data_IF_341203582316
#
_entry.id   IF_341203582316
#
_cell.length_a   1.000
_cell.length_b   1.000
_cell.length_c   1.000
_cell.angle_alpha   90.00
_cell.angle_beta   90.00
_cell.angle_gamma   90.00
#
_symmetry.space_group_name_H-M   'P 1'
#
loop_
_entity.id
_entity.type
_entity.pdbx_description
1 polymer ?
#
# COMPACT_ATOMS: atom_id res chain seq x y z
N UNK A 1 34.82 32.66 -16.65
CA UNK A 1 35.72 32.27 -15.29
C UNK A 1 36.48 31.30 -14.67
N UNK A 2 37.23 31.34 -16.09
CA UNK A 2 37.65 29.80 -16.19
C UNK A 2 39.63 29.88 -17.32
N UNK A 3 39.33 31.59 -17.19
CA UNK A 3 40.99 31.81 -18.09
C UNK A 3 42.20 32.10 -16.99
N UNK A 4 41.31 31.97 -15.83
CA UNK A 4 42.71 32.47 -14.57
C UNK A 4 43.08 31.39 -14.28
N UNK A 5 43.18 29.98 -14.10
CA UNK A 5 43.88 29.00 -13.60
C UNK A 5 44.79 28.12 -14.47
N UNK A 6 44.78 28.86 -16.03
CA UNK A 6 45.67 28.44 -17.10
C UNK A 6 47.08 29.20 -17.30
N UNK A 7 47.06 30.29 -16.40
CA UNK A 7 48.25 31.11 -16.24
C UNK A 7 49.32 30.67 -14.92
N UNK A 8 48.85 29.90 -13.80
CA UNK A 8 49.49 29.71 -12.62
C UNK A 8 50.21 28.50 -12.69
N UNK A 9 50.09 27.62 -13.77
CA UNK A 9 49.87 26.57 -14.17
C UNK A 9 51.46 26.41 -14.77
N UNK A 10 52.02 27.17 -15.45
CA UNK A 10 53.27 27.65 -16.12
C UNK A 10 54.39 28.06 -15.35
N UNK A 11 53.83 28.62 -14.14
CA UNK A 11 55.17 29.46 -13.34
C UNK A 11 55.84 28.17 -12.42
N UNK A 12 55.08 27.61 -12.23
CA UNK A 12 55.66 26.64 -11.07
C UNK A 12 56.67 25.48 -11.85
N UNK A 13 56.97 25.22 -13.08
CA UNK A 13 57.94 24.06 -13.74
C UNK A 13 59.18 24.50 -13.43
N UNK A 14 59.66 25.63 -13.41
CA UNK A 14 61.09 25.98 -13.47
C UNK A 14 61.26 26.72 -12.11
N UNK A 15 62.06 25.52 -11.34
CA UNK A 15 63.09 25.92 -10.10
C UNK A 15 62.32 25.06 -8.82
N UNK A 16 62.62 23.62 -8.88
CA UNK A 16 62.87 23.59 -6.76
C UNK A 16 63.43 24.28 -6.37
N UNK A 17 62.46 24.85 -4.84
CA UNK A 17 63.09 25.88 -4.30
C UNK A 17 64.28 25.20 -3.29
N UNK A 18 65.16 24.45 -4.04
CA UNK A 18 65.96 23.76 -3.61
C UNK A 18 67.06 22.83 -4.55
N UNK A 19 68.21 23.28 -5.34
CA UNK A 19 68.95 22.89 -6.03
C UNK A 19 69.67 21.78 -4.92
N UNK A 20 69.28 20.74 -5.57
CA UNK A 20 70.14 19.38 -4.99
C UNK A 20 71.08 19.35 -6.31
N UNK A 21 72.88 18.48 -5.26
CA UNK A 21 73.71 18.39 -6.22
C UNK A 21 73.13 17.48 -7.55
N UNK A 22 73.56 17.34 -8.28
CA UNK A 22 73.33 16.58 -9.64
C UNK A 22 73.90 15.18 -8.98
N UNK A 23 74.73 14.74 -7.73
CA UNK A 23 74.62 13.36 -7.51
C UNK A 23 73.78 12.97 -6.83
N UNK A 24 72.46 13.59 -6.33
CA UNK A 24 71.56 12.78 -5.21
C UNK A 24 70.49 12.97 -6.07
N UNK A 25 70.29 13.36 -7.70
CA UNK A 25 69.23 12.94 -8.32
C UNK A 25 69.01 11.67 -8.61
N UNK A 26 68.47 10.59 -7.67
CA UNK A 26 68.32 8.93 -7.79
C UNK A 26 67.13 8.96 -8.88
N UNK A 27 67.09 8.65 -9.92
CA UNK A 27 65.69 8.45 -10.48
C UNK A 27 65.07 8.24 -10.00
N UNK A 28 63.75 8.48 -9.96
CA UNK A 28 62.35 7.92 -9.27
C UNK A 28 62.39 7.17 -9.13
N UNK A 29 62.61 5.88 -8.27
CA UNK A 29 62.19 4.67 -8.23
C UNK A 29 61.05 3.93 -8.50
N UNK A 30 61.11 3.23 -9.82
CA UNK A 30 60.37 2.90 -10.55
C UNK A 30 58.89 2.70 -9.73
N UNK A 31 57.32 2.64 -10.37
CA UNK A 31 56.37 3.05 -9.64
C UNK A 31 56.60 1.75 -8.80
N UNK A 32 56.55 1.28 -7.26
CA UNK A 32 56.10 -0.27 -7.27
C UNK A 32 55.15 -0.76 -7.35
N UNK A 33 54.72 -1.35 -8.01
CA UNK A 33 53.49 -1.96 -8.36
C UNK A 33 52.33 -1.75 -6.85
N UNK A 34 51.41 -1.41 -7.14
CA UNK A 34 50.54 -1.63 -5.71
C UNK A 34 50.80 -2.49 -5.02
N UNK A 35 51.34 -2.67 -3.89
CA UNK A 35 50.93 -3.70 -2.96
C UNK A 35 49.55 -4.77 -2.86
N UNK A 36 49.13 -5.56 -4.00
CA UNK A 36 48.03 -6.06 -4.20
C UNK A 36 47.16 -5.97 -2.88
N UNK A 37 46.33 -5.62 -2.39
CA UNK A 37 45.43 -5.35 -1.22
C UNK A 37 44.61 -6.50 -1.19
N UNK A 38 45.13 -7.19 0.37
CA UNK A 38 44.57 -8.25 0.27
C UNK A 38 43.27 -8.55 1.23
N UNK A 39 42.07 -8.59 0.32
CA UNK A 39 41.12 -8.35 0.66
C UNK A 39 40.42 -9.90 0.68
N UNK A 40 39.32 -9.58 1.61
CA UNK A 40 38.39 -11.17 1.51
C UNK A 40 37.65 -11.01 0.48
N UNK A 41 37.17 -11.75 -0.65
CA UNK A 41 36.39 -11.40 -2.11
C UNK A 41 35.53 -12.63 -1.55
N UNK A 42 34.08 -12.14 -1.85
CA UNK A 42 33.12 -13.14 -1.36
C UNK A 42 33.11 -14.51 -2.12
N UNK A 43 33.07 -15.67 -2.07
CA UNK A 43 32.92 -16.86 -3.01
C UNK A 43 31.39 -17.43 -2.77
N UNK A 44 31.21 -17.01 -3.84
CA UNK A 44 29.67 -17.00 -4.24
C UNK A 44 29.21 -18.57 -4.82
N UNK A 45 30.14 -19.52 -5.17
CA UNK A 45 30.03 -20.84 -5.69
C UNK A 45 30.29 -22.07 -4.30
N UNK A 46 31.01 -21.66 -2.84
CA UNK A 46 30.65 -22.41 -1.60
C UNK A 46 29.39 -23.07 -2.12
N UNK A 47 29.35 -24.35 -1.76
CA UNK A 47 28.08 -25.52 -1.35
C UNK A 47 28.26 -25.11 -0.09
N UNK A 48 26.96 -25.09 0.58
CA UNK A 48 26.91 -24.82 2.29
C UNK A 48 25.61 -25.70 2.62
N UNK A 49 26.20 -26.95 3.35
CA UNK A 49 24.75 -27.88 4.08
C UNK A 49 24.67 -27.16 5.72
N UNK A 50 23.06 -26.76 5.78
CA UNK A 50 22.56 -25.99 6.81
C UNK A 50 21.35 -26.91 7.52
N UNK A 51 21.26 -27.71 8.39
CA UNK A 51 20.17 -28.63 8.67
C UNK A 51 19.74 -27.68 9.48
N UNK A 52 18.66 -27.04 9.00
CA UNK A 52 17.73 -25.42 9.69
C UNK A 52 15.92 -26.11 9.24
N UNK A 53 15.40 -26.39 10.33
CA UNK A 53 14.13 -26.25 10.49
C UNK A 53 12.93 -24.76 10.51
N UNK A 54 11.99 -24.73 10.03
CA UNK A 54 11.63 -23.15 10.04
C UNK A 54 11.81 -23.02 11.61
N UNK A 55 11.14 -23.63 12.36
CA UNK A 55 11.13 -22.79 14.12
C UNK A 55 12.35 -22.46 14.23
N UNK A 56 13.52 -22.84 13.50
CA UNK A 56 15.11 -22.56 13.99
C UNK A 56 15.32 -21.09 13.22
N UNK A 57 14.79 -21.13 11.91
CA UNK A 57 14.97 -19.90 10.97
C UNK A 57 14.97 -18.42 11.32
N UNK A 58 13.92 -18.56 12.62
CA UNK A 58 13.39 -17.22 13.25
C UNK A 58 13.78 -17.06 14.63
N UNK A 59 14.60 -16.09 14.37
CA UNK A 59 14.79 -15.54 16.27
C UNK A 59 13.59 -15.18 17.38
N UNK A 60 13.62 -15.80 18.44
CA UNK A 60 12.71 -15.81 19.43
C UNK A 60 11.87 -14.17 19.93
N UNK A 61 12.54 -13.62 19.71
CA UNK A 61 12.41 -12.11 19.69
C UNK A 61 11.68 -11.58 18.85
N UNK A 62 11.90 -11.86 17.38
CA UNK A 62 11.25 -12.02 16.24
C UNK A 62 9.86 -10.77 15.99
N UNK A 63 9.28 -9.91 15.50
CA UNK A 63 8.25 -9.68 15.32
C UNK A 63 7.33 -10.44 14.91
N UNK A 64 7.76 -11.60 14.07
CA UNK A 64 6.52 -12.36 13.60
C UNK A 64 6.01 -13.47 14.25
N UNK A 65 6.77 -13.83 15.42
CA UNK A 65 6.48 -14.46 16.68
C UNK A 65 5.54 -13.77 17.77
N UNK A 66 5.62 -12.66 17.70
CA UNK A 66 4.67 -11.76 18.62
C UNK A 66 3.18 -11.44 17.72
N UNK A 67 3.91 -11.47 16.32
CA UNK A 67 2.32 -11.43 15.76
C UNK A 67 1.29 -12.29 15.67
N UNK A 68 2.04 -13.63 15.41
CA UNK A 68 1.25 -14.91 15.84
C UNK A 68 0.51 -15.21 16.72
N UNK A 69 1.40 -14.99 17.85
CA UNK A 69 0.82 -15.54 19.13
C UNK A 69 -0.60 -14.32 19.89
N UNK A 70 -0.20 -13.03 18.69
CA UNK A 70 -1.23 -12.40 19.17
C UNK A 70 -2.50 -12.79 18.59
N UNK A 71 -2.12 -13.03 17.40
CA UNK A 71 -3.46 -13.64 16.86
C UNK A 71 -4.23 -15.31 17.41
N UNK A 72 -3.15 -16.02 17.53
CA UNK A 72 -4.13 -17.33 18.38
C UNK A 72 -4.65 -16.84 19.63
N UNK A 73 -4.54 -15.74 20.35
CA UNK A 73 -5.32 -15.39 21.63
C UNK A 73 -6.75 -14.10 21.00
N UNK A 74 -7.04 -13.72 19.39
CA UNK A 74 -8.04 -13.32 19.00
C UNK A 74 -9.05 -13.40 18.20
N UNK A 75 -10.51 -13.51 18.56
CA UNK A 75 -11.29 -13.91 17.64
C UNK A 75 -11.05 -13.99 16.35
N UNK A 76 -10.86 -14.72 15.57
CA UNK A 76 -11.03 -14.61 14.42
C UNK A 76 -11.97 -15.18 13.35
N UNK A 77 -13.21 -15.50 14.08
CA UNK A 77 -14.35 -16.53 13.69
C UNK A 77 -14.73 -16.01 12.41
N UNK A 78 -14.82 -14.78 12.16
CA UNK A 78 -15.30 -13.76 11.48
C UNK A 78 -14.71 -13.41 9.57
N UNK A 79 -13.29 -14.16 9.65
CA UNK A 79 -12.51 -14.33 8.47
C UNK A 79 -12.70 -15.84 8.13
N UNK A 80 -13.42 -16.87 8.56
CA UNK A 80 -13.33 -17.88 8.63
C UNK A 80 -14.80 -18.17 7.84
N UNK A 81 -15.83 -17.34 8.40
CA UNK A 81 -17.67 -17.94 8.02
C UNK A 81 -17.66 -17.58 6.66
N UNK A 82 -16.83 -16.87 5.24
CA UNK A 82 -16.64 -16.93 3.77
C UNK A 82 -16.25 -18.42 3.45
N UNK A 83 -15.09 -19.21 3.89
CA UNK A 83 -15.03 -20.28 3.19
C UNK A 83 -15.88 -21.40 3.10
N UNK A 84 -15.64 -21.75 1.88
CA UNK A 84 -16.88 -22.83 1.56
C UNK A 84 -15.89 -23.96 1.47
N UNK A 85 -14.72 -23.93 1.42
CA UNK A 85 -14.06 -25.80 1.96
C UNK A 85 -14.33 -26.13 3.21
N UNK A 86 -15.35 -26.87 3.44
CA UNK A 86 -15.59 -27.52 4.62
C UNK A 86 -14.94 -28.96 4.54
N UNK A 87 -14.75 -29.69 5.83
CA UNK A 87 -14.63 -30.92 6.00
C UNK A 87 -15.43 -31.72 5.46
N UNK A 88 -15.00 -33.00 5.16
CA UNK A 88 -16.30 -33.32 4.23
C UNK A 88 -16.69 -33.29 3.20
N UNK A 89 -16.49 -32.36 2.14
CA UNK A 89 -16.77 -31.85 1.01
C UNK A 89 -15.97 -31.44 0.09
N UNK A 90 -15.74 -32.20 -0.92
CA UNK A 90 -15.16 -31.96 -2.42
C UNK A 90 -14.77 -30.48 -2.27
N UNK A 91 -13.68 -30.48 -2.62
CA UNK A 91 -12.75 -28.99 -2.94
C UNK A 91 -11.17 -28.69 -2.62
N UNK A 92 -10.34 -27.87 -3.33
CA UNK A 92 -9.50 -27.67 -2.61
C UNK A 92 -9.15 -26.91 -1.21
N UNK A 93 -8.31 -27.17 -0.48
CA UNK A 93 -8.57 -26.30 0.79
C UNK A 93 -7.57 -24.86 0.65
N UNK A 94 -8.34 -24.23 1.29
CA UNK A 94 -8.11 -22.81 1.44
C UNK A 94 -7.14 -22.56 2.07
N UNK A 95 -6.26 -21.73 1.87
CA UNK A 95 -5.08 -20.67 2.87
C UNK A 95 -5.88 -20.08 3.98
N UNK A 96 -5.65 -20.61 5.18
CA UNK A 96 -5.91 -20.26 6.61
C UNK A 96 -5.46 -18.75 6.90
N UNK A 97 -7.19 -18.02 6.48
CA UNK A 97 -6.83 -16.83 6.86
C UNK A 97 -5.85 -15.83 8.28
N UNK A 98 -5.44 -17.04 9.11
CA UNK A 98 -4.96 -16.43 10.38
C UNK A 98 -3.42 -16.20 9.58
N UNK A 99 -3.12 -16.99 8.40
CA UNK A 99 -1.64 -16.94 7.91
C UNK A 99 -1.82 -15.71 6.90
N UNK A 100 -2.55 -15.44 6.10
CA UNK A 100 -3.06 -14.30 5.31
C UNK A 100 -2.62 -13.08 6.33
N UNK A 101 -3.42 -13.44 7.23
CA UNK A 101 -3.19 -11.72 8.27
C UNK A 101 -1.99 -11.69 9.32
N UNK A 102 -1.38 -12.73 9.27
CA UNK A 102 -0.43 -12.41 9.82
C UNK A 102 1.11 -11.92 9.13
N UNK A 103 0.84 -12.46 7.86
CA UNK A 103 1.54 -12.22 6.79
C UNK A 103 1.59 -10.27 6.38
N UNK A 104 -0.10 -10.00 6.28
CA UNK A 104 -0.10 -8.51 6.12
C UNK A 104 0.53 -7.52 7.21
N UNK A 105 0.13 -8.25 8.68
CA UNK A 105 0.19 -7.73 9.72
C UNK A 105 2.03 -7.14 9.77
N UNK A 106 2.79 -8.63 9.57
CA UNK A 106 4.23 -8.24 9.32
C UNK A 106 4.58 -7.16 8.52
N UNK A 107 3.95 -7.62 7.23
CA UNK A 107 4.62 -6.67 5.94
C UNK A 107 4.10 -5.16 6.51
N UNK A 108 3.42 -5.40 6.79
CA UNK A 108 2.43 -3.33 7.36
C UNK A 108 3.63 -2.81 8.26
N UNK A 109 4.26 -3.60 9.12
CA UNK A 109 5.26 -3.24 9.94
C UNK A 109 6.71 -3.17 9.82
N UNK A 110 6.71 -3.81 8.15
CA UNK A 110 7.96 -3.45 7.55
C UNK A 110 7.70 -2.37 6.19
N UNK A 111 6.74 -1.77 6.33
CA UNK A 111 6.53 -0.64 5.20
C UNK A 111 6.49 -1.36 3.86
N UNK A 112 6.07 -2.67 3.63
CA UNK A 112 5.75 -3.60 2.58
C UNK A 112 4.29 -3.36 2.02
N UNK A 113 3.59 -2.73 1.31
CA UNK A 113 2.17 -2.33 1.03
C UNK A 113 2.05 -3.09 -0.14
N UNK A 114 2.64 -4.17 -1.10
CA UNK A 114 2.77 -4.71 -2.26
C UNK A 114 2.46 -6.02 -1.98
N UNK A 115 1.25 -6.46 -2.74
CA UNK A 115 1.08 -7.78 -2.71
C UNK A 115 1.94 -8.91 -3.23
N UNK A 116 2.20 -8.03 -4.67
CA UNK A 116 3.23 -8.88 -5.09
C UNK A 116 4.97 -8.76 -4.33
N UNK A 117 5.13 -8.00 -3.95
CA UNK A 117 6.62 -7.83 -3.03
C UNK A 117 6.31 -8.95 -2.03
N UNK A 118 5.45 -8.95 -0.74
CA UNK A 118 4.55 -9.59 0.07
C UNK A 118 4.80 -11.28 -0.89
N UNK A 119 4.10 -11.58 -1.41
CA UNK A 119 4.31 -13.05 -2.22
C UNK A 119 6.09 -13.25 -2.45
N UNK A 120 6.77 -12.49 -3.12
CA UNK A 120 8.37 -13.03 -3.09
C UNK A 120 8.95 -13.23 -1.58
N UNK A 121 8.62 -12.30 -0.74
CA UNK A 121 9.26 -12.46 0.40
C UNK A 121 8.76 -13.68 1.28
N UNK A 122 7.50 -14.32 0.95
CA UNK A 122 6.96 -15.72 1.14
C UNK A 122 8.31 -16.97 0.87
N UNK A 123 8.93 -16.53 -0.64
CA UNK A 123 9.82 -17.46 -0.81
C UNK A 123 11.12 -17.23 -0.54
N UNK A 124 11.63 -15.85 0.06
CA UNK A 124 12.67 -15.43 -0.11
C UNK A 124 13.54 -14.91 1.28
N UNK A 125 12.51 -14.98 2.06
CA UNK A 125 12.55 -14.17 3.74
C UNK A 125 12.34 -15.03 4.73
N UNK A 126 13.29 -15.59 5.69
CA UNK A 126 13.09 -16.42 6.45
C UNK A 126 11.67 -16.43 7.47
N UNK A 127 11.05 -15.00 8.03
CA UNK A 127 9.91 -14.95 8.96
C UNK A 127 8.78 -15.01 7.72
N UNK A 128 9.00 -14.68 6.68
CA UNK A 128 7.76 -14.65 5.78
C UNK A 128 7.19 -16.41 5.46
N UNK A 129 8.34 -17.32 5.35
CA UNK A 129 8.85 -18.32 5.02
C UNK A 129 8.11 -19.27 6.63
N UNK A 130 8.42 -19.15 7.38
CA UNK A 130 8.03 -19.02 8.86
C UNK A 130 6.19 -19.02 9.05
N UNK A 131 5.70 -17.90 9.17
CA UNK A 131 4.63 -17.72 8.95
C UNK A 131 3.55 -18.46 7.88
N UNK A 132 4.30 -18.45 7.07
CA UNK A 132 3.37 -19.49 5.66
C UNK A 132 3.60 -20.72 6.34
N UNK A 133 4.60 -21.49 6.69
CA UNK A 133 4.78 -22.65 7.26
C UNK A 133 4.71 -23.81 6.59
N UNK A 134 5.35 -23.50 5.07
CA UNK A 134 5.37 -24.54 3.85
C UNK A 134 3.86 -24.17 3.23
N UNK A 135 2.92 -23.50 3.53
CA UNK A 135 1.63 -23.30 2.75
C UNK A 135 1.89 -22.26 1.56
N UNK A 136 1.22 -22.46 0.29
CA UNK A 136 1.64 -22.32 -0.77
C UNK A 136 0.95 -20.22 -0.55
N UNK A 137 1.29 -19.60 -0.78
CA UNK A 137 1.01 -18.51 -1.44
C UNK A 137 0.84 -17.65 -2.77
N UNK A 138 0.07 -16.74 -2.89
CA UNK A 138 0.48 -15.99 -3.90
C UNK A 138 -0.10 -14.32 -4.15
N UNK A 139 0.09 -13.83 -4.74
CA UNK A 139 -0.04 -12.37 -4.77
C UNK A 139 -1.63 -11.84 -5.04
N UNK A 140 -2.35 -12.66 -5.59
CA UNK A 140 -3.91 -12.31 -5.68
C UNK A 140 -4.37 -12.75 -4.50
N UNK A 141 -4.48 -14.09 -3.65
CA UNK A 141 -4.82 -14.52 -2.82
C UNK A 141 -4.62 -13.45 -1.79
N UNK A 142 -3.56 -12.81 -1.26
CA UNK A 142 -2.62 -11.98 -0.37
C UNK A 142 -3.63 -10.81 -1.16
N UNK A 143 -4.06 -10.29 -1.64
CA UNK A 143 -4.48 -8.59 -2.68
C UNK A 143 -6.30 -9.13 -1.98
N UNK A 144 -6.77 -10.48 -3.06
CA UNK A 144 -8.30 -10.30 -2.68
C UNK A 144 -8.51 -10.55 -1.14
N UNK A 145 -7.87 -11.16 -0.34
CA UNK A 145 -7.82 -11.04 1.16
C UNK A 145 -8.24 -9.74 2.00
N UNK A 146 -7.38 -9.09 1.60
CA UNK A 146 -7.97 -7.75 1.82
C UNK A 146 -9.61 -7.33 1.73
N UNK A 147 -9.41 -7.19 0.29
CA UNK A 147 -10.80 -6.54 -0.32
C UNK A 147 -11.60 -7.45 0.21
N UNK A 148 -11.57 -8.67 0.10
CA UNK A 148 -12.60 -9.81 0.93
C UNK A 148 -13.15 -9.25 2.52
N UNK A 149 -12.23 -8.67 3.60
CA UNK A 149 -12.03 -9.02 5.07
C UNK A 149 -11.97 -8.03 4.94
N UNK A 150 -12.72 -6.30 4.71
CA UNK A 150 -12.82 -5.41 4.96
C UNK A 150 -13.33 -5.22 6.71
N UNK A 151 -14.54 -5.49 6.45
CA UNK A 151 -15.73 -5.66 8.13
C UNK A 151 -15.08 -6.46 9.14
N UNK A 152 -14.15 -7.45 8.94
CA UNK A 152 -13.71 -8.49 9.86
C UNK A 152 -12.62 -7.73 9.94
N UNK A 153 -11.50 -7.55 9.54
CA UNK A 153 -10.02 -6.37 9.80
C UNK A 153 -10.87 -5.16 10.84
N UNK A 154 -11.97 -4.57 10.30
CA UNK A 154 -12.36 -3.01 11.23
C UNK A 154 -12.77 -3.91 12.50
N UNK A 155 -13.56 -5.19 13.01
CA UNK A 155 -13.53 -5.46 14.09
C UNK A 155 -12.49 -6.44 15.33
N UNK A 156 -11.48 -6.48 14.01
CA UNK A 156 -10.03 -6.80 14.61
C UNK A 156 -9.45 -5.68 15.30
N UNK A 157 -9.22 -4.01 14.70
CA UNK A 157 -8.75 -2.97 14.88
C UNK A 157 -9.78 -2.82 16.18
N UNK A 158 -11.08 -2.87 16.64
CA UNK A 158 -12.20 -2.85 17.81
C UNK A 158 -12.30 -3.54 18.98
N UNK A 159 -11.45 -5.19 18.60
CA UNK A 159 -10.74 -5.99 19.63
C UNK A 159 -9.34 -5.45 20.31
N UNK A 160 -9.00 -5.06 19.20
CA UNK A 160 -7.68 -4.81 19.96
C UNK A 160 -7.63 -3.12 20.29
N UNK A 161 -7.99 -2.17 20.14
CA UNK A 161 -8.52 -1.03 20.73
C UNK A 161 -9.27 -1.32 22.32
N UNK A 162 -10.35 -2.31 22.44
CA UNK A 162 -10.96 -2.62 23.74
C UNK A 162 -9.88 -3.88 24.15
N UNK A 163 -8.77 -4.42 23.80
CA UNK A 163 -7.89 -5.19 24.54
C UNK A 163 -6.83 -3.95 25.20
N UNK A 164 -6.64 -3.12 24.64
CA UNK A 164 -5.42 -1.90 25.32
C UNK A 164 -6.22 -1.06 26.03
N UNK A 165 -7.38 -0.73 25.94
CA UNK A 165 -8.13 -0.43 27.25
C UNK A 165 -8.19 -0.98 28.20
N UNK A 166 -8.66 -2.32 28.67
CA UNK A 166 -8.68 -3.38 29.13
C UNK A 166 -7.24 -3.40 29.92
N UNK A 167 -6.18 -2.91 29.37
CA UNK A 167 -4.53 -3.36 29.66
C UNK A 167 -4.19 -1.79 30.38
N UNK A 168 -5.13 -0.71 30.15
CA UNK A 168 -4.36 0.62 31.12
C UNK A 168 -3.58 1.43 29.54
N UNK A 169 -3.61 0.84 28.35
CA UNK A 169 -1.89 0.60 27.34
C UNK A 169 -2.89 2.78 26.81
N UNK A 170 -4.21 2.39 26.23
CA UNK A 170 -4.62 3.46 26.29
C UNK A 170 -5.82 3.85 27.14
N UNK A 171 -5.99 5.84 27.23
CA UNK A 171 -6.87 6.32 28.08
C UNK A 171 -7.76 6.60 27.29
N UNK A 172 -8.05 7.18 26.10
CA UNK A 172 -9.39 8.09 25.14
C UNK A 172 -9.31 9.23 26.23
N UNK A 173 -8.18 10.05 27.02
CA UNK A 173 -8.48 11.19 27.96
C UNK A 173 -8.20 12.18 26.84
N UNK A 174 -7.58 12.06 25.76
CA UNK A 174 -7.53 13.23 24.97
C UNK A 174 -7.18 11.84 23.66
N UNK A 175 -8.34 12.54 22.53
CA UNK A 175 -8.16 11.99 21.08
C UNK A 175 -7.66 12.86 19.85
N UNK A 176 -6.83 12.75 19.28
CA UNK A 176 -6.50 14.00 18.04
C UNK A 176 -7.06 13.30 16.75
N UNK A 177 -7.37 13.85 16.03
CA UNK A 177 -7.74 14.01 14.40
C UNK A 177 -7.27 14.37 13.47
N UNK A 178 -6.71 13.61 12.28
CA UNK A 178 -6.20 13.95 11.18
C UNK A 178 -7.05 13.47 10.17
N UNK A 179 -6.79 14.15 9.15
CA UNK A 179 -6.97 13.89 7.42
C UNK A 179 -5.83 13.34 6.58
N UNK A 180 -5.73 12.30 6.23
CA UNK A 180 -4.18 12.23 5.36
C UNK A 180 -4.54 11.89 3.82
N UNK A 181 -4.71 12.36 3.12
CA UNK A 181 -4.95 12.21 1.34
C UNK A 181 -4.40 11.30 0.69
N UNK A 182 -4.62 10.17 0.56
CA UNK A 182 -3.97 9.02 -0.30
C UNK A 182 -4.06 8.73 -1.69
N UNK A 183 -3.62 8.60 -2.21
CA UNK A 183 -3.63 8.74 -4.12
C UNK A 183 -4.55 7.25 -4.42
N UNK A 184 -5.45 7.88 -5.22
CA UNK A 184 -6.28 6.57 -5.53
C UNK A 184 -5.74 5.82 -6.94
N UNK A 185 -6.13 4.54 -7.17
CA UNK A 185 -5.85 4.24 -8.27
C UNK A 185 -5.97 4.37 -9.71
N UNK A 186 -6.76 5.55 -9.76
CA UNK A 186 -7.42 6.19 -10.66
C UNK A 186 -6.84 7.55 -10.95
N UNK A 187 -7.03 7.20 -12.70
CA UNK A 187 -5.83 8.51 -13.34
C UNK A 187 -7.04 9.32 -14.22
N UNK A 188 -6.66 10.54 -13.98
CA UNK A 188 -6.92 11.86 -14.41
C UNK A 188 -8.23 11.46 -15.76
N UNK A 189 -7.85 10.59 -16.60
CA UNK A 189 -8.18 10.44 -18.18
C UNK A 189 -9.29 9.41 -17.67
N UNK A 190 -9.78 9.00 -16.78
CA UNK A 190 -10.69 8.25 -16.37
C UNK A 190 -12.04 9.00 -16.15
N UNK A 191 -12.04 9.96 -15.52
CA UNK A 191 -13.01 11.04 -15.57
C UNK A 191 -13.94 10.80 -16.68
N UNK A 192 -14.81 10.73 -16.63
CA UNK A 192 -16.19 11.28 -17.44
C UNK A 192 -17.07 11.88 -17.55
N UNK A 193 -17.92 12.18 -18.28
CA UNK A 193 -19.01 12.75 -18.01
C UNK A 193 -20.74 12.05 -18.50
N UNK A 194 -21.50 12.01 -18.15
CA UNK A 194 -22.51 11.69 -18.40
C UNK A 194 -22.39 10.49 -19.64
N UNK A 195 -22.75 11.48 -20.81
CA UNK A 195 -22.87 10.74 -22.55
C UNK A 195 -21.78 9.70 -22.34
N UNK A 196 -20.39 9.77 -22.09
CA UNK A 196 -19.36 9.06 -22.07
C UNK A 196 -19.83 8.02 -21.62
N UNK A 197 -20.34 8.22 -20.12
CA UNK A 197 -20.41 6.89 -19.54
C UNK A 197 -21.48 6.08 -19.94
N UNK A 198 -22.13 6.36 -20.17
CA UNK A 198 -23.08 5.89 -20.69
C UNK A 198 -22.90 5.02 -22.44
N UNK A 199 -21.85 5.45 -22.83
CA UNK A 199 -21.57 4.89 -24.28
C UNK A 199 -20.13 3.76 -23.73
N UNK A 200 -20.03 4.05 -22.43
CA UNK A 200 -18.94 3.12 -22.05
C UNK A 200 -19.83 2.05 -21.45
N UNK A 201 -20.70 2.18 -20.55
CA UNK A 201 -21.65 0.88 -19.92
C UNK A 201 -22.30 0.24 -21.11
N UNK A 202 -22.92 0.94 -22.20
CA UNK A 202 -23.61 0.12 -23.64
C UNK A 202 -22.50 -0.84 -23.86
N UNK A 203 -21.45 -0.35 -24.47
CA UNK A 203 -19.80 -1.25 -24.37
C UNK A 203 -19.56 -2.29 -23.47
N UNK A 204 -19.84 -2.03 -22.00
CA UNK A 204 -19.46 -3.03 -21.17
C UNK A 204 -20.28 -3.84 -21.21
N UNK A 205 -21.60 -3.55 -21.75
CA UNK A 205 -23.29 -4.85 -21.71
C UNK A 205 -22.78 -5.66 -22.82
N UNK A 206 -22.59 -4.91 -23.94
CA UNK A 206 -22.22 -5.78 -25.40
C UNK A 206 -20.68 -6.71 -25.25
N UNK A 207 -19.95 -6.27 -24.68
CA UNK A 207 -18.99 -7.27 -24.22
C UNK A 207 -19.10 -8.47 -23.30
N UNK A 208 -19.73 -8.15 -22.15
CA UNK A 208 -20.24 -9.24 -21.18
C UNK A 208 -21.35 -10.26 -22.30
N UNK A 209 -22.15 -9.47 -22.67
CA UNK A 209 -23.31 -10.17 -24.01
C UNK A 209 -22.27 -11.23 -24.75
N UNK A 210 -21.64 -10.84 -25.39
CA UNK A 210 -20.66 -11.68 -25.89
C UNK A 210 -19.73 -12.66 -25.47
N UNK A 211 -19.59 -12.61 -24.26
CA UNK A 211 -18.53 -13.45 -23.56
C UNK A 211 -19.36 -14.60 -23.21
N UNK A 212 -20.94 -13.90 -22.67
CA UNK A 212 -22.10 -15.39 -22.29
C UNK A 212 -21.88 -15.97 -23.31
N UNK A 213 -22.24 -15.26 -24.81
CA UNK A 213 -22.21 -16.38 -25.84
C UNK A 213 -21.24 -17.36 -26.04
N UNK A 214 -20.56 -16.66 -26.03
CA UNK A 214 -18.63 -17.11 -25.90
C UNK A 214 -18.63 -18.96 -25.45
N UNK A 215 -19.26 -18.71 -23.94
CA UNK A 215 -19.63 -19.89 -23.02
C UNK A 215 -20.55 -21.00 -23.19
N UNK A 216 -20.73 -20.88 -24.36
CA UNK A 216 -21.44 -22.15 -25.45
C UNK A 216 -20.43 -22.78 -25.71
N UNK A 217 -19.41 -22.64 -25.91
CA UNK A 217 -18.24 -23.45 -26.28
C UNK A 217 -16.79 -22.72 -25.20
N UNK A 218 -16.73 -23.44 -24.37
CA UNK A 218 -15.97 -23.24 -23.36
C UNK A 218 -14.27 -23.23 -23.99
N UNK A 219 -13.83 -22.24 -23.72
CA UNK A 219 -12.37 -22.35 -23.95
C UNK A 219 -11.76 -22.20 -22.53
N UNK A 220 -10.42 -22.57 -22.59
CA UNK A 220 -9.74 -21.93 -21.15
C UNK A 220 -9.60 -20.03 -21.19
N UNK A 221 -10.21 -19.72 -19.80
CA UNK A 221 -9.56 -18.29 -19.52
C UNK A 221 -11.07 -17.30 -20.16
N UNK A 222 -12.16 -18.37 -20.50
CA UNK A 222 -13.47 -17.79 -21.09
C UNK A 222 -14.01 -16.94 -19.35
N UNK A 223 -14.19 -17.62 -18.44
CA UNK A 223 -14.17 -17.39 -17.09
C UNK A 223 -13.87 -15.93 -16.76
N UNK A 224 -12.42 -15.80 -16.77
CA UNK A 224 -11.82 -14.57 -16.16
C UNK A 224 -12.26 -13.38 -17.39
N UNK A 225 -12.36 -13.54 -18.39
CA UNK A 225 -12.69 -12.76 -19.06
C UNK A 225 -13.91 -12.01 -18.70
N UNK A 226 -14.68 -12.91 -18.61
CA UNK A 226 -16.60 -12.23 -18.56
C UNK A 226 -16.48 -11.74 -16.95
N UNK A 227 -15.60 -12.35 -16.03
CA UNK A 227 -15.58 -11.75 -14.62
C UNK A 227 -14.65 -9.99 -15.06
N UNK A 228 -13.74 -10.25 -15.33
CA UNK A 228 -13.36 -8.30 -15.69
C UNK A 228 -14.33 -8.05 -16.81
N UNK A 229 -14.87 -8.66 -17.50
CA UNK A 229 -15.57 -7.78 -18.12
C UNK A 229 -17.28 -7.19 -17.24
N UNK A 230 -18.00 -8.00 -16.34
CA UNK A 230 -18.84 -7.53 -15.58
C UNK A 230 -18.23 -6.32 -14.49
N UNK A 231 -17.35 -6.59 -13.87
CA UNK A 231 -16.96 -6.01 -12.77
C UNK A 231 -16.52 -4.33 -13.58
N UNK A 232 -16.50 -4.28 -14.51
CA UNK A 232 -16.13 -3.28 -15.64
C UNK A 232 -17.67 -2.87 -16.07
N UNK A 233 -18.41 -3.54 -15.75
CA UNK A 233 -19.90 -2.69 -15.86
C UNK A 233 -20.72 -2.31 -14.92
N UNK A 234 -20.19 -3.28 -14.14
CA UNK A 234 -20.80 -2.24 -12.80
C UNK A 234 -19.62 -1.39 -12.18
N UNK A 235 -18.95 -1.19 -12.68
CA UNK A 235 -17.61 0.17 -12.09
C UNK A 235 -18.06 1.26 -12.91
N UNK A 236 -19.25 0.74 -14.30
CA UNK A 236 -19.31 2.10 -15.21
C UNK A 236 -20.63 2.10 -14.52
N UNK A 237 -21.80 1.50 -14.53
CA UNK A 237 -22.77 1.86 -13.68
C UNK A 237 -22.79 2.55 -12.77
N UNK A 238 -22.14 2.29 -11.44
CA UNK A 238 -21.96 2.73 -10.13
C UNK A 238 -21.30 4.31 -10.85
N UNK A 239 -20.59 4.55 -11.72
CA UNK A 239 -19.87 5.75 -11.68
C UNK A 239 -21.12 6.80 -12.02
N UNK A 240 -21.85 6.12 -12.99
CA UNK A 240 -23.13 7.07 -13.13
C UNK A 240 -24.37 7.74 -12.48
N UNK A 241 -24.34 6.40 -11.27
CA UNK A 241 -25.03 6.75 -10.15
C UNK A 241 -24.40 7.63 -8.95
N UNK A 242 -22.75 7.59 -9.17
CA UNK A 242 -22.65 8.71 -8.58
C UNK A 242 -22.58 10.14 -9.20
N UNK A 243 -22.97 10.43 -10.14
CA UNK A 243 -22.55 11.69 -10.84
C UNK A 243 -23.77 12.61 -10.29
N UNK A 244 -24.59 12.42 -9.59
CA UNK A 244 -25.62 13.21 -8.88
C UNK A 244 -24.92 13.86 -7.63
N UNK A 245 -24.45 12.89 -7.37
CA UNK A 245 -23.66 13.14 -5.78
C UNK A 245 -22.19 14.16 -6.36
N UNK A 246 -21.76 13.81 -7.28
CA UNK A 246 -20.68 14.67 -7.78
C UNK A 246 -20.74 16.11 -8.42
N UNK A 247 -22.20 16.04 -8.76
CA UNK A 247 -22.85 17.43 -9.05
C UNK A 247 -23.32 18.47 -7.57
N UNK A 248 -24.10 17.86 -6.84
CA UNK A 248 -24.82 18.67 -5.45
C UNK A 248 -23.18 18.69 -5.05
N UNK A 249 -22.21 18.11 -4.93
CA UNK A 249 -20.69 18.53 -4.09
C UNK A 249 -20.35 20.15 -4.72
N UNK A 250 -20.14 20.05 -5.89
CA UNK A 250 -19.76 20.77 -6.90
C UNK A 250 -20.73 22.49 -7.03
N UNK A 251 -22.37 21.92 -6.71
CA UNK A 251 -22.73 23.08 -6.47
C UNK A 251 -22.40 23.80 -5.12
N UNK A 252 -22.65 22.79 -4.31
CA UNK A 252 -21.97 22.84 -2.20
C UNK A 252 -20.86 23.85 -2.59
N UNK A 253 -19.43 23.61 -3.14
CA UNK A 253 -18.22 23.74 -3.51
C UNK A 253 -18.49 25.51 -3.84
N UNK A 254 -19.54 25.83 -5.01
CA UNK A 254 -19.77 27.09 -5.31
C UNK A 254 -20.42 28.01 -4.60
N UNK A 255 -21.06 27.81 -3.65
CA UNK A 255 -22.18 28.80 -3.26
C UNK A 255 -20.96 29.13 -1.91
N UNK A 256 -19.74 28.47 -1.08
CA UNK A 256 -19.07 28.56 -0.45
C UNK A 256 -18.06 29.58 -1.14
N UNK A 257 -17.95 29.76 -2.58
CA UNK A 257 -17.01 30.54 -3.10
C UNK A 257 -17.08 31.94 -3.28
N UNK A 258 -17.01 33.28 -3.22
CA UNK A 258 -17.04 34.32 -3.37
C UNK A 258 -17.30 34.85 -4.64
N UNK A 259 -18.24 35.81 -4.40
CA UNK A 259 -18.78 36.10 -6.03
C UNK A 259 -17.76 35.95 -7.40
N UNK A 260 -17.08 36.73 -7.43
CA UNK A 260 -16.06 37.23 -8.59
C UNK A 260 -15.07 35.35 -8.69
N UNK A 261 -15.67 34.60 -8.08
CA UNK A 261 -14.54 33.09 -8.03
C UNK A 261 -16.27 32.34 -8.59
N UNK A 262 -17.20 32.82 -8.90
CA UNK A 262 -18.15 32.02 -9.23
C UNK A 262 -18.07 31.56 -10.97
N UNK A 263 -17.81 31.19 -11.08
CA UNK A 263 -17.58 30.52 -13.15
C UNK A 263 -18.69 29.68 -13.21
N UNK A 264 -18.65 29.56 -14.39
CA UNK A 264 -19.72 28.56 -14.60
C UNK A 264 -20.07 27.17 -14.11
N UNK A 265 -20.36 26.57 -13.74
CA UNK A 265 -20.86 24.80 -13.53
C UNK A 265 -20.04 24.06 -14.53
N UNK A 266 -19.34 23.59 -14.65
CA UNK A 266 -18.84 22.52 -15.55
C UNK A 266 -19.61 21.28 -15.12
N UNK A 267 -20.19 20.72 -16.40
CA UNK A 267 -21.23 19.77 -15.95
C UNK A 267 -19.86 18.47 -15.12
N UNK A 268 -20.61 17.68 -14.09
CA UNK A 268 -19.91 16.46 -13.51
C UNK A 268 -19.40 15.60 -13.98
N UNK A 269 -18.04 15.65 -13.38
CA UNK A 269 -17.44 13.97 -14.26
C UNK A 269 -17.21 12.95 -12.71
N UNK A 270 -17.46 11.49 -13.36
CA UNK A 270 -17.58 10.64 -12.48
C UNK A 270 -16.04 9.59 -13.32
N UNK A 271 -14.82 8.70 -12.22
CA UNK A 271 -14.48 7.99 -12.69
C UNK A 271 -14.70 6.79 -13.11
N UNK A 272 -14.75 5.94 -13.88
CA UNK A 272 -14.91 4.89 -14.98
C UNK A 272 -13.96 3.62 -13.97
N UNK A 273 -12.83 3.82 -13.35
CA UNK A 273 -11.98 2.85 -13.09
C UNK A 273 -12.31 2.74 -11.51
N UNK A 274 -12.97 4.38 -10.57
CA UNK A 274 -13.18 4.16 -9.20
C UNK A 274 -14.27 5.14 -9.18
N UNK A 275 -15.55 5.17 -8.65
CA UNK A 275 -16.65 5.82 -9.58
C UNK A 275 -16.78 6.99 -7.82
N UNK A 276 -16.03 6.03 -6.56
CA UNK A 276 -16.47 7.44 -5.45
C UNK A 276 -15.58 8.39 -5.60
N UNK A 277 -14.07 7.88 -6.16
CA UNK A 277 -12.94 9.07 -5.44
C UNK A 277 -12.97 9.94 -6.25
N UNK A 278 -12.56 11.06 -5.21
CA UNK A 278 -12.50 12.73 -5.93
C UNK A 278 -10.98 13.35 -6.02
N UNK A 279 -11.22 14.13 -6.82
CA UNK A 279 -10.09 15.28 -7.21
C UNK A 279 -9.90 16.02 -5.94
N UNK A 280 -8.94 15.74 -5.48
CA UNK A 280 -8.37 16.33 -4.06
C UNK A 280 -6.87 17.01 -4.19
N UNK A 281 -6.67 17.97 -3.76
CA UNK A 281 -5.64 18.50 -3.45
C UNK A 281 -4.60 17.99 -2.68
N UNK A 282 -3.75 17.81 -3.07
CA UNK A 282 -2.62 16.99 -2.19
C UNK A 282 -1.26 18.28 -1.55
N UNK A 283 -0.72 17.21 -0.80
CA UNK A 283 0.39 17.87 0.05
C UNK A 283 1.55 18.91 -0.81
N UNK A 284 1.74 18.27 -1.92
CA UNK A 284 2.34 18.59 -2.73
C UNK A 284 2.00 20.06 -3.67
N UNK A 285 0.96 20.45 -3.24
CA UNK A 285 0.45 21.63 -4.03
C UNK A 285 -0.43 20.80 -5.40
N UNK A 286 -0.38 20.03 -5.51
CA UNK A 286 -0.96 19.19 -7.38
C UNK A 286 -2.41 19.07 -6.72
N UNK A 287 -3.11 18.42 -8.11
CA UNK A 287 -4.79 18.09 -7.50
C UNK A 287 -4.68 16.48 -8.40
N UNK A 288 -5.13 15.58 -7.47
CA UNK A 288 -5.25 14.31 -7.92
C UNK A 288 -6.17 13.58 -7.37
N UNK A 289 -6.72 12.54 -7.94
CA UNK A 289 -7.56 11.50 -7.30
C UNK A 289 -7.01 11.28 -6.02
N UNK A 290 -8.09 11.48 -5.48
CA UNK A 290 -7.63 11.04 -4.11
C UNK A 290 -8.47 10.39 -3.04
N UNK A 291 -8.25 9.86 -1.70
CA UNK A 291 -9.17 9.35 -0.83
C UNK A 291 -8.85 10.19 0.73
N UNK A 292 -9.47 10.86 1.20
CA UNK A 292 -9.16 11.45 2.82
C UNK A 292 -9.25 10.16 3.78
N UNK A 293 -8.28 9.68 4.28
CA UNK A 293 -8.11 9.06 5.32
C UNK A 293 -7.90 9.65 6.69
N UNK A 294 -9.14 9.49 7.36
CA UNK A 294 -9.11 10.09 8.67
C UNK A 294 -8.89 9.04 9.41
N UNK A 295 -7.96 9.76 10.66
CA UNK A 295 -7.32 8.62 11.76
C UNK A 295 -7.25 9.31 12.89
N UNK A 296 -7.87 8.71 13.86
CA UNK A 296 -8.08 8.95 15.73
C UNK A 296 -7.14 8.54 16.36
N UNK A 297 -6.61 8.93 16.89
CA UNK A 297 -5.41 8.63 17.70
C UNK A 297 -5.18 9.16 18.91
N UNK A 298 -5.46 7.79 20.34
CA UNK A 298 -5.20 8.62 21.69
C UNK A 298 -3.54 9.21 21.78
N UNK A 299 -4.16 10.42 22.24
CA UNK A 299 -2.87 11.34 22.65
C UNK A 299 -2.00 11.04 23.10
N UNK A 300 -2.04 10.25 24.43
CA UNK A 300 -0.93 9.92 25.25
C UNK A 300 0.03 8.67 24.36
N UNK A 301 -0.69 7.62 24.13
CA UNK A 301 -0.07 6.19 23.84
C UNK A 301 0.60 6.49 22.15
N UNK A 302 -0.57 7.41 21.60
CA UNK A 302 -0.18 7.41 19.80
C UNK A 302 -0.77 6.40 19.16
N UNK A 303 -2.02 5.26 19.66
CA UNK A 303 -2.60 4.37 19.15
C UNK A 303 -3.73 4.89 18.69
N UNK A 304 -3.78 4.19 17.01
CA UNK A 304 -5.15 4.76 15.98
C UNK A 304 -6.03 3.82 16.96
N UNK A 305 -7.19 4.19 17.18
CA UNK A 305 -8.58 4.17 17.61
C UNK A 305 -9.78 4.56 16.99
N UNK A 306 -9.39 4.88 15.62
CA UNK A 306 -10.59 5.02 15.02
C UNK A 306 -9.82 5.52 13.43
N UNK A 307 -10.54 5.07 12.23
CA UNK A 307 -10.37 5.07 11.45
C UNK A 307 -11.59 5.02 10.18
N UNK A 308 -11.39 5.89 9.11
CA UNK A 308 -12.49 5.95 8.18
C UNK A 308 -12.15 6.45 7.11
N UNK A 309 -12.35 6.43 5.95
CA UNK A 309 -12.27 6.55 4.53
C UNK A 309 -13.18 7.22 4.03
N UNK A 310 -13.03 8.48 3.34
CA UNK A 310 -13.70 9.68 3.05
C UNK A 310 -13.55 9.88 1.76
N UNK A 311 -14.35 10.69 0.70
CA UNK A 311 -14.15 11.40 -0.66
C UNK A 311 -14.24 12.60 0.09
N UNK A 312 -14.35 13.34 0.90
CA UNK A 312 -14.74 14.68 1.31
C UNK A 312 -13.52 15.25 1.89
N UNK A 313 -13.39 16.60 2.65
CA UNK A 313 -12.10 17.19 3.19
C UNK A 313 -12.54 16.79 4.46
N UNK A 314 -11.67 17.72 5.55
CA UNK A 314 -11.63 17.30 7.05
C UNK A 314 -12.50 17.90 7.58
N UNK A 315 -12.92 19.11 7.20
CA UNK A 315 -14.09 19.99 8.15
C UNK A 315 -15.66 18.46 8.08
N UNK A 316 -16.10 18.65 9.11
CA UNK A 316 -16.79 17.83 9.35
C UNK A 316 -17.10 16.51 9.65
N UNK A 317 -15.78 15.97 10.00
CA UNK A 317 -15.37 14.71 10.02
C UNK A 317 -15.31 14.19 11.63
N UNK A 318 -14.95 15.45 12.28
CA UNK A 318 -14.82 14.79 13.66
C UNK A 318 -16.03 14.34 14.72
N UNK A 319 -17.24 15.18 14.25
CA UNK A 319 -18.37 14.15 15.26
C UNK A 319 -18.43 12.72 14.48
N UNK A 320 -18.58 12.27 13.02
CA UNK A 320 -18.53 10.79 12.93
C UNK A 320 -17.36 10.00 13.56
N UNK A 321 -16.16 10.56 13.34
CA UNK A 321 -15.11 9.85 14.04
C UNK A 321 -15.25 9.59 15.62
N UNK A 322 -15.99 10.70 16.44
CA UNK A 322 -16.33 10.78 17.63
C UNK A 322 -17.34 9.72 17.63
N UNK A 323 -18.78 9.39 17.21
CA UNK A 323 -19.27 8.43 16.79
C UNK A 323 -18.62 6.86 16.89
N UNK A 324 -17.76 6.69 15.91
CA UNK A 324 -17.29 5.73 15.77
C UNK A 324 -16.20 5.04 17.12
N UNK A 325 -15.49 6.05 17.41
CA UNK A 325 -14.48 5.91 18.44
C UNK A 325 -15.35 5.31 20.05
N UNK A 326 -16.75 5.95 19.94
CA UNK A 326 -17.79 5.49 21.30
C UNK A 326 -18.29 3.92 20.74
N UNK A 327 -17.90 3.80 19.76
CA UNK A 327 -19.22 2.62 19.50
C UNK A 327 -18.11 1.61 19.30
N UNK A 328 -16.75 1.54 19.08
CA UNK A 328 -15.86 1.04 19.22
C UNK A 328 -15.13 0.47 20.83
N UNK A 329 -15.27 1.22 21.77
CA UNK A 329 -14.93 1.68 23.29
C UNK A 329 -15.75 1.60 24.01
N UNK A 330 -17.17 1.84 24.04
CA UNK A 330 -18.31 2.21 24.96
C UNK A 330 -18.19 3.49 25.33
N UNK A 331 -16.97 4.28 25.47
CA UNK A 331 -16.33 5.62 26.40
C UNK A 331 -16.95 6.77 25.49
N UNK A 332 -17.37 7.70 26.16
CA UNK A 332 -17.64 9.06 25.82
C UNK A 332 -17.06 10.10 25.86
#
# INVERSE_FOLDING_TARGET
MIVEARVLGEVMSEGTLFELPPEERRDPAPPTRPEEARVLRPVREQLQWVARDLEGAVAPEHPARAIWGLLEKMDLSAFYGSIKAVVERPGRPTTDPQVLLALWLLATVEGVGSARRLARLCGEHDAYRWLCGGVPTNYRMLSDFRVAHQRALDGLLTQIVASLLAAGAVTLERVAQDGMRVRASAGSSSYRRRERLEGCLKEARAQVARLAKEREHPGPGVSRREQSAREREERVAQALEYLPQAQAAKERQQQTRSIPQRSKVTAPRTSSTDPEVRVMKMPDGGFRPAYNIQLATDGDSGVIVGVEVVNTADSGQAAPMEEQVVQRTGEH
#
